data_IF_570778346384
#
_entry.id   IF_570778346384
#
_cell.length_a   1.000
_cell.length_b   1.000
_cell.length_c   1.000
_cell.angle_alpha   90.00
_cell.angle_beta   90.00
_cell.angle_gamma   90.00
#
_symmetry.space_group_name_H-M   'P 1'
#
loop_
_entity.id
_entity.type
_entity.pdbx_description
1 polymer ?
#
# COMPACT_ATOMS: atom_id res chain seq x y z
N UNK A 1 -6.79 -8.20 5.48
CA UNK A 1 -5.93 -7.73 4.17
C UNK A 1 -5.66 -6.23 4.59
N UNK A 2 -6.78 -5.63 4.11
CA UNK A 2 -6.41 -3.94 4.56
C UNK A 2 -5.51 -3.60 5.93
N UNK A 3 -5.31 -4.72 7.38
CA UNK A 3 -4.71 -3.87 8.20
C UNK A 3 -3.52 -4.74 8.09
N UNK A 4 -3.32 -5.68 6.66
CA UNK A 4 -1.62 -6.69 6.74
C UNK A 4 -1.11 -5.36 5.62
N UNK A 5 -2.05 -5.23 4.81
CA UNK A 5 -1.13 -3.55 4.14
C UNK A 5 -0.74 -2.70 4.20
N UNK A 6 -1.76 -2.20 5.49
CA UNK A 6 -1.30 -1.04 6.41
C UNK A 6 -0.56 -1.17 7.25
N UNK A 7 -0.14 -2.59 8.17
CA UNK A 7 1.14 -2.67 8.63
C UNK A 7 2.21 -2.97 8.22
N UNK A 8 2.29 -3.69 7.15
CA UNK A 8 3.18 -3.20 5.98
C UNK A 8 4.27 -1.63 6.05
N UNK A 9 2.91 -1.25 4.90
CA UNK A 9 3.14 0.17 4.25
C UNK A 9 3.90 1.69 5.51
N UNK A 10 3.15 0.97 6.95
CA UNK A 10 3.54 1.57 7.97
C UNK A 10 4.90 1.18 8.27
N UNK A 11 5.62 0.18 8.32
CA UNK A 11 7.17 -0.50 8.02
C UNK A 11 8.38 -0.29 7.27
N UNK A 12 7.49 -0.38 5.82
CA UNK A 12 8.30 -0.44 4.71
C UNK A 12 8.04 0.82 4.25
N UNK A 13 7.45 1.63 4.14
CA UNK A 13 7.50 3.12 3.92
C UNK A 13 7.67 3.98 4.66
N UNK A 14 8.24 4.02 5.88
CA UNK A 14 8.84 4.93 6.78
C UNK A 14 10.42 5.05 6.44
N UNK A 15 10.46 6.63 6.42
CA UNK A 15 11.65 7.09 5.68
C UNK A 15 11.72 7.26 4.26
N UNK A 16 10.92 6.64 3.65
CA UNK A 16 11.00 6.96 2.25
C UNK A 16 9.85 8.03 1.65
N UNK A 17 10.50 8.75 0.76
CA UNK A 17 9.52 9.79 -0.02
C UNK A 17 8.20 9.37 -0.58
N UNK A 18 8.26 8.01 -1.01
CA UNK A 18 7.04 7.68 -2.04
C UNK A 18 6.98 6.87 -1.05
N UNK A 19 6.86 6.09 -0.14
CA UNK A 19 6.48 5.33 0.87
C UNK A 19 6.55 3.76 -0.02
N UNK A 20 5.54 3.36 0.13
CA UNK A 20 6.06 1.55 -0.87
C UNK A 20 4.74 1.42 -1.53
N UNK A 21 5.46 0.72 -2.70
CA UNK A 21 4.51 0.38 -4.17
C UNK A 21 3.46 -0.68 -3.76
N UNK A 22 2.84 -1.06 -4.79
CA UNK A 22 2.24 -1.94 -4.83
C UNK A 22 2.76 -3.63 -5.12
N UNK A 23 3.81 -3.19 -6.04
CA UNK A 23 4.23 -4.54 -6.14
C UNK A 23 5.20 -5.13 -4.61
N UNK A 24 5.85 -4.06 -3.79
CA UNK A 24 6.59 -4.45 -2.85
C UNK A 24 5.04 -5.08 -2.02
N UNK A 25 4.13 -4.61 -2.08
CA UNK A 25 2.89 -5.19 -0.90
C UNK A 25 2.79 -6.63 -1.77
N UNK A 26 2.29 -6.63 -2.71
CA UNK A 26 1.92 -8.15 -2.90
C UNK A 26 3.65 -8.83 -3.17
N UNK A 27 5.08 -8.63 -3.64
CA UNK A 27 5.48 -9.33 -2.76
C UNK A 27 5.70 -9.90 -1.25
N UNK A 28 5.34 -9.17 -0.22
CA UNK A 28 5.55 -9.25 0.98
C UNK A 28 4.02 -10.41 1.03
N UNK A 29 2.96 -10.38 0.76
CA UNK A 29 1.48 -10.82 1.05
C UNK A 29 1.83 -12.36 0.08
N UNK A 30 2.34 -12.44 -1.01
CA UNK A 30 3.03 -13.66 -1.68
C UNK A 30 1.88 -14.30 -2.11
N UNK A 31 0.47 -14.58 -1.71
CA UNK A 31 -0.89 -15.36 -1.96
C UNK A 31 -1.94 -14.74 -2.43
N UNK A 32 -1.69 -13.18 -2.44
CA UNK A 32 -2.29 -11.94 -3.01
C UNK A 32 -2.27 -11.65 -4.18
N UNK A 33 -3.88 -11.79 -5.29
CA UNK A 33 -3.25 -10.99 -6.59
C UNK A 33 -2.74 -9.90 -6.17
N UNK A 34 -2.20 -9.19 -7.55
CA UNK A 34 -1.77 -7.27 -7.96
C UNK A 34 -3.27 -7.24 -7.89
N UNK A 35 -4.06 -7.34 -8.44
CA UNK A 35 -5.62 -6.65 -8.37
C UNK A 35 -6.17 -6.16 -7.35
N UNK A 36 -6.28 -7.68 -6.10
CA UNK A 36 -6.72 -7.00 -4.82
C UNK A 36 -6.06 -6.23 -4.08
N UNK A 37 -4.72 -6.70 -4.43
CA UNK A 37 -3.83 -5.60 -3.91
C UNK A 37 -3.78 -4.26 -3.71
N UNK A 38 -3.98 -4.21 -5.90
CA UNK A 38 -5.22 -2.54 -6.22
C UNK A 38 -6.26 -2.13 -5.36
N UNK A 39 -7.12 -3.18 -5.04
CA UNK A 39 -8.88 -2.90 -4.52
C UNK A 39 -8.67 -2.23 -3.01
N UNK A 40 -7.91 -3.14 -2.20
CA UNK A 40 -7.25 -2.92 -1.15
C UNK A 40 -6.58 -1.33 -0.49
N UNK A 41 -6.13 -0.90 -1.57
CA UNK A 41 -5.39 0.28 -1.48
C UNK A 41 -6.03 1.37 -2.09
N UNK A 42 -6.86 1.33 -2.82
CA UNK A 42 -7.92 2.11 -3.49
C UNK A 42 -8.96 2.21 -2.10
N UNK A 43 -9.26 1.33 -1.73
CA UNK A 43 -10.25 1.32 -0.55
C UNK A 43 -10.02 2.05 0.93
N UNK A 44 -8.41 1.58 1.29
CA UNK A 44 -7.64 2.72 2.39
C UNK A 44 -7.29 4.19 1.74
N UNK A 45 -7.46 4.51 0.61
CA UNK A 45 -6.92 6.16 0.50
C UNK A 45 -8.50 6.52 0.33
N UNK A 46 -9.66 6.10 0.02
CA UNK A 46 -11.23 6.34 -0.05
C UNK A 46 -11.45 6.22 2.20
N UNK A 47 -10.83 5.51 2.85
CA UNK A 47 -10.73 5.50 4.27
C UNK A 47 -9.87 7.04 4.74
N UNK A 48 -9.28 7.27 4.20
CA UNK A 48 -8.34 8.50 4.31
C UNK A 48 -6.93 8.20 5.12
N UNK A 49 -6.79 6.60 5.00
CA UNK A 49 -5.65 5.81 5.65
C UNK A 49 -4.22 6.03 4.88
N UNK A 50 -4.40 6.11 3.95
CA UNK A 50 -3.37 6.52 3.22
C UNK A 50 -3.48 7.07 1.83
N UNK A 51 -1.89 7.77 1.60
CA UNK A 51 -2.66 8.82 -0.18
C UNK A 51 -1.54 8.53 -1.42
N UNK A 52 -2.50 7.93 -2.33
CA UNK A 52 -1.34 8.03 -3.49
C UNK A 52 -0.74 8.88 -4.23
N UNK A 53 0.83 8.21 -4.09
CA UNK A 53 2.37 9.41 -4.36
C UNK A 53 2.15 9.63 -6.05
N UNK A 54 2.67 10.35 -6.68
CA UNK A 54 2.61 11.14 -8.27
C UNK A 54 3.11 10.31 -9.38
N UNK A 55 3.43 8.46 -8.51
CA UNK A 55 2.91 7.57 -9.05
C UNK A 55 2.00 6.63 -8.74
N UNK A 56 0.52 6.68 -9.88
CA UNK A 56 -0.17 5.43 -9.06
C UNK A 56 -0.12 4.07 -8.89
N UNK A 57 0.95 3.62 -8.68
CA UNK A 57 1.72 2.87 -8.01
C UNK A 57 2.41 2.84 -6.33
N UNK A 58 2.93 4.07 -5.95
CA UNK A 58 3.11 4.25 -4.78
C UNK A 58 2.53 4.52 -3.54
N UNK A 59 2.42 4.76 -2.98
CA UNK A 59 1.21 5.14 -1.51
C UNK A 59 2.21 5.24 0.03
N UNK A 60 1.63 6.58 0.97
CA UNK A 60 1.75 6.35 2.33
C UNK A 60 1.34 6.48 3.14
N UNK A 61 1.51 6.11 3.72
CA UNK A 61 0.15 5.78 5.70
C UNK A 61 0.43 7.23 6.42
N UNK A 62 -1.10 7.77 6.37
CA UNK A 62 -1.10 9.06 7.40
C UNK A 62 -0.70 8.61 8.97
#
# INVERSE_FOLDING_TARGET
LKEQVLAFARRAGEGKEEGVSLAEVGQHLGSVSAEEVRKVVQELESDVKIYITVDDDHFQVL
#
